data_IF_366148833978
#
_entry.id   IF_366148833978
#
_cell.length_a   1.000
_cell.length_b   1.000
_cell.length_c   1.000
_cell.angle_alpha   90.00
_cell.angle_beta   90.00
_cell.angle_gamma   90.00
#
_symmetry.space_group_name_H-M   'P 1'
#
loop_
_entity.id
_entity.type
_entity.pdbx_description
1 polymer ?
#
# COMPACT_ATOMS: atom_id res chain seq x y z
N UNK A 1 9.43 4.30 -24.51
CA UNK A 1 10.10 4.81 -23.08
C UNK A 1 8.35 4.69 -21.86
N UNK A 2 7.18 5.02 -22.43
CA UNK A 2 6.00 5.55 -21.53
C UNK A 2 5.05 4.30 -21.05
N UNK A 3 6.01 2.63 -21.26
CA UNK A 3 5.44 1.40 -21.01
C UNK A 3 5.37 1.46 -19.41
N UNK A 4 7.04 1.86 -19.44
CA UNK A 4 7.37 1.53 -17.67
C UNK A 4 6.73 2.65 -17.17
N UNK A 5 6.17 3.49 -17.00
CA UNK A 5 5.21 4.14 -16.23
C UNK A 5 4.54 4.03 -15.82
N UNK A 6 3.56 3.68 -16.97
CA UNK A 6 2.29 3.14 -16.79
C UNK A 6 2.12 1.52 -15.80
N UNK A 7 3.03 0.45 -15.99
CA UNK A 7 3.34 -0.62 -14.83
C UNK A 7 3.54 0.04 -13.84
N UNK A 8 4.26 0.76 -13.40
CA UNK A 8 5.03 1.41 -11.86
C UNK A 8 3.40 2.44 -11.42
N UNK A 9 2.37 2.87 -12.43
CA UNK A 9 1.15 3.12 -11.57
C UNK A 9 0.59 2.13 -11.17
N UNK A 10 -0.09 1.27 -12.68
CA UNK A 10 -0.59 -0.06 -11.97
C UNK A 10 -0.17 -0.75 -11.07
N UNK A 11 1.04 -0.70 -10.74
CA UNK A 11 1.43 -1.32 -9.49
C UNK A 11 1.29 -0.59 -8.21
N UNK A 12 1.27 0.94 -8.53
CA UNK A 12 0.93 1.61 -6.85
C UNK A 12 -0.15 0.81 -7.03
N UNK A 13 -1.04 1.28 -7.83
CA UNK A 13 -2.81 1.35 -7.47
C UNK A 13 -3.06 0.28 -7.18
N UNK A 14 -2.32 -1.04 -7.27
CA UNK A 14 -2.70 -2.31 -7.13
C UNK A 14 -2.05 -2.80 -5.60
N UNK A 15 -1.20 -2.28 -5.62
CA UNK A 15 -0.24 -2.47 -4.21
C UNK A 15 -1.00 -1.28 -3.35
N UNK A 16 -1.50 -0.08 -3.30
CA UNK A 16 -2.12 0.76 -2.48
C UNK A 16 -3.65 0.05 -2.68
N UNK A 17 -4.46 -0.39 -3.13
CA UNK A 17 -5.72 -0.90 -3.74
C UNK A 17 -5.89 -1.88 -2.14
N UNK A 18 -5.16 -3.02 -2.42
CA UNK A 18 -4.82 -4.28 -1.88
C UNK A 18 -4.19 -4.39 -0.71
N UNK A 19 -3.41 -3.51 -0.08
CA UNK A 19 -2.77 -3.08 1.12
C UNK A 19 -3.95 -2.26 1.69
N UNK A 20 -4.77 -1.35 1.14
CA UNK A 20 -5.68 -0.33 2.00
C UNK A 20 -7.16 -1.52 2.61
N UNK A 21 -7.51 -2.45 1.23
CA UNK A 21 -8.31 -3.69 1.74
C UNK A 21 -8.19 -4.79 2.80
N UNK A 22 -6.49 -4.61 2.80
CA UNK A 22 -6.13 -6.13 3.63
C UNK A 22 -6.61 -5.46 5.26
N UNK A 23 -5.70 -3.87 4.99
CA UNK A 23 -5.77 -3.32 6.17
C UNK A 23 -7.25 -3.43 6.88
N UNK A 24 -8.43 -2.66 6.03
CA UNK A 24 -9.26 -2.52 6.19
C UNK A 24 -9.97 -3.97 6.65
N UNK A 25 -9.83 -4.91 6.38
CA UNK A 25 -10.40 -6.04 7.07
C UNK A 25 -9.93 -6.25 7.92
N UNK A 26 -8.57 -6.22 8.39
CA UNK A 26 -7.58 -6.73 9.51
C UNK A 26 -8.18 -5.39 10.62
N UNK A 27 -8.56 -4.37 10.33
CA UNK A 27 -8.73 -3.39 11.18
C UNK A 27 -10.36 -3.56 11.70
N UNK A 28 -11.49 -4.59 11.61
CA UNK A 28 -11.93 -5.35 12.21
C UNK A 28 -11.83 -5.97 13.16
N UNK A 29 -12.36 -5.88 14.62
CA UNK A 29 -12.23 -6.88 15.64
C UNK A 29 -12.86 -7.82 15.73
N UNK A 30 -12.57 -9.08 16.53
CA UNK A 30 -13.39 -10.47 16.45
C UNK A 30 -14.71 -10.13 16.57
N UNK A 31 -15.55 -8.48 17.09
CA UNK A 31 -16.78 -8.65 17.07
C UNK A 31 -17.65 -7.74 16.15
N UNK A 32 -16.66 -7.47 14.78
CA UNK A 32 -16.48 -6.76 13.36
C UNK A 32 -16.57 -5.40 13.81
N UNK A 33 -15.97 -4.61 14.78
CA UNK A 33 -16.13 -3.02 14.94
C UNK A 33 -15.41 -2.93 14.53
N UNK A 34 -15.11 -1.95 13.45
CA UNK A 34 -14.31 -1.41 13.05
C UNK A 34 -13.79 -0.41 13.70
N UNK A 35 -11.85 -0.60 14.14
CA UNK A 35 -11.10 0.39 14.99
C UNK A 35 -10.04 1.08 14.25
N UNK A 36 -10.60 2.36 13.83
CA UNK A 36 -9.54 3.51 12.80
C UNK A 36 -8.44 3.57 13.30
N UNK A 37 -8.08 3.55 14.82
CA UNK A 37 -6.58 3.90 15.06
C UNK A 37 -5.22 2.56 14.65
N UNK A 38 -6.36 1.42 14.67
CA UNK A 38 -5.17 0.00 13.81
C UNK A 38 -5.42 0.33 12.45
N UNK A 39 -6.57 0.83 11.86
CA UNK A 39 -6.78 0.63 10.10
C UNK A 39 -5.23 1.50 10.03
N UNK A 40 -5.29 3.24 10.85
CA UNK A 40 -4.26 4.10 10.28
C UNK A 40 -2.95 3.60 10.52
N UNK A 41 -2.73 3.08 11.40
CA UNK A 41 -1.26 2.55 11.89
C UNK A 41 -0.85 1.20 10.61
N UNK A 42 -2.33 0.59 9.84
CA UNK A 42 -1.96 -0.58 9.15
C UNK A 42 -1.78 -0.16 8.07
N UNK A 43 -2.75 1.11 7.74
CA UNK A 43 -2.76 1.61 6.42
C UNK A 43 -0.65 2.36 6.56
N UNK A 44 -0.79 3.25 7.69
CA UNK A 44 0.86 3.54 7.52
C UNK A 44 2.13 3.09 7.48
N UNK A 45 1.52 1.60 7.66
CA UNK A 45 3.08 0.63 7.68
C UNK A 45 2.94 0.31 6.09
N UNK A 46 1.72 -0.19 5.48
CA UNK A 46 1.46 -0.15 4.18
C UNK A 46 1.98 0.95 3.08
N UNK A 47 1.70 2.06 3.65
CA UNK A 47 2.40 3.28 2.80
C UNK A 47 3.85 3.78 3.16
N UNK A 48 4.36 3.25 4.04
CA UNK A 48 5.81 2.88 3.96
C UNK A 48 7.00 1.79 3.08
N UNK A 49 5.90 0.67 3.09
CA UNK A 49 6.54 -0.38 2.27
C UNK A 49 6.41 0.03 0.82
N UNK A 50 5.35 0.82 0.58
CA UNK A 50 5.02 1.33 -0.81
C UNK A 50 6.05 2.40 -1.14
N UNK A 51 6.44 3.53 -0.37
CA UNK A 51 7.44 4.32 -0.88
C UNK A 51 8.83 3.76 -0.29
N UNK A 52 9.04 2.81 0.29
CA UNK A 52 10.70 2.01 0.20
C UNK A 52 10.47 1.41 -1.02
N UNK A 53 9.57 0.59 -1.25
CA UNK A 53 9.73 -0.18 -2.73
C UNK A 53 10.24 0.90 -3.91
N UNK A 54 9.10 2.07 -4.18
CA UNK A 54 9.01 2.61 -5.25
C UNK A 54 10.83 3.41 -5.20
N UNK A 55 11.15 4.21 -3.61
CA UNK A 55 12.08 4.63 -3.67
C UNK A 55 13.41 3.90 -4.26
N UNK A 56 13.81 2.27 -3.83
CA UNK A 56 14.21 1.21 -4.11
C UNK A 56 14.41 1.08 -5.62
N UNK A 57 13.34 1.09 -6.66
CA UNK A 57 13.04 0.46 -7.58
C UNK A 57 13.24 1.30 -8.46
N UNK A 58 13.06 3.00 -8.05
CA UNK A 58 13.60 4.40 -8.76
C UNK A 58 15.11 4.33 -8.84
N UNK A 59 15.72 4.01 -7.50
CA UNK A 59 17.81 3.71 -7.59
C UNK A 59 18.23 3.16 -7.95
N UNK A 60 17.54 1.96 -8.64
CA UNK A 60 17.92 0.74 -9.78
C UNK A 60 18.32 1.08 -10.95
N UNK A 61 17.38 2.18 -11.58
CA UNK A 61 17.30 2.49 -13.01
C UNK A 61 18.23 3.91 -13.10
N UNK A 62 18.95 4.20 -12.16
CA UNK A 62 20.11 4.83 -12.12
C UNK A 62 21.00 4.08 -12.26
#
# INVERSE_FOLDING_TARGET
MAWDAKRQLIWLAGSLTLGTLIAYQDAHDDDGTFVPRFFIFMESLVLIIIGVLFYFYSRRKE
#
